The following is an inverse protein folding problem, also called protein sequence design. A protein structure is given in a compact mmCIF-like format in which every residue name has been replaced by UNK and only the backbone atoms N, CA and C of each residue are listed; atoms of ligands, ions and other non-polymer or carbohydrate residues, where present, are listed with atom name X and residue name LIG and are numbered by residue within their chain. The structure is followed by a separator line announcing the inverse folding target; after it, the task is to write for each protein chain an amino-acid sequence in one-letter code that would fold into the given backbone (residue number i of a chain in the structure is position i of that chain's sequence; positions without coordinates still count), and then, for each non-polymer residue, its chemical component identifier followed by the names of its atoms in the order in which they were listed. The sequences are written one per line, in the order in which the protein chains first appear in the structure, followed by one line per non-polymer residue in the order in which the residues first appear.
data_IF_612788733671
#
_entry.id   IF_612788733671
#
_cell.length_a   1.000
_cell.length_b   1.000
_cell.length_c   1.000
_cell.angle_alpha   90.00
_cell.angle_beta   90.00
_cell.angle_gamma   90.00
#
_symmetry.space_group_name_H-M   'P 1'
#
loop_
_entity.id
_entity.type
_entity.pdbx_description
1 polymer ?
#
# COMPACT_ATOMS: atom_id res chain seq x y z
N UNK A 1 -8.96 -7.15 -0.20
CA UNK A 1 -10.07 -8.72 0.04
C UNK A 1 -9.16 -9.75 -0.12
N UNK A 2 -8.26 -10.05 -1.08
CA UNK A 2 -7.77 -11.22 -1.27
C UNK A 2 -5.82 -11.38 -0.97
N UNK A 3 -5.62 -9.86 0.54
CA UNK A 3 -3.99 -10.15 0.65
C UNK A 3 -4.41 -10.07 1.82
N UNK A 4 -4.13 -11.13 2.89
CA UNK A 4 -3.64 -12.40 2.30
C UNK A 4 -4.98 -13.21 1.80
N UNK A 5 -4.75 -14.00 1.07
CA UNK A 5 -5.68 -15.17 0.65
C UNK A 5 -7.10 -15.77 1.08
N UNK A 6 -8.14 -15.38 0.90
CA UNK A 6 -9.77 -15.19 2.36
C UNK A 6 -10.67 -15.81 0.97
N UNK A 7 -10.14 -17.49 0.18
CA UNK A 7 -10.69 -17.71 -0.76
C UNK A 7 -12.33 -17.11 -1.33
N UNK A 8 -11.57 -15.92 -1.82
CA UNK A 8 -12.72 -15.20 -2.42
C UNK A 8 -12.04 -14.97 -4.26
N UNK A 9 -12.98 -15.73 -4.91
CA UNK A 9 -11.96 -15.90 -6.08
C UNK A 9 -12.75 -14.74 -7.14
N UNK A 10 -11.83 -14.71 -8.20
CA UNK A 10 -12.33 -13.47 -9.34
C UNK A 10 -13.48 -13.92 -10.06
N UNK A 11 -14.46 -14.70 -10.37
CA UNK A 11 -15.72 -15.14 -10.33
C UNK A 11 -16.99 -14.67 -9.88
N UNK A 12 -16.38 -14.67 -8.15
CA UNK A 12 -17.38 -14.06 -7.16
C UNK A 12 -16.87 -12.27 -7.00
N UNK A 13 -16.10 -12.07 -7.36
CA UNK A 13 -15.85 -10.29 -7.42
C UNK A 13 -16.51 -9.72 -8.69
N UNK A 14 -16.46 -10.38 -10.19
CA UNK A 14 -17.65 -10.06 -11.06
C UNK A 14 -18.76 -10.28 -10.71
N UNK A 15 -19.52 -11.19 -9.69
CA UNK A 15 -20.56 -11.15 -9.71
C UNK A 15 -21.41 -9.97 -8.20
N UNK A 16 -20.26 -9.80 -7.64
CA UNK A 16 -20.26 -8.49 -6.48
C UNK A 16 -20.28 -6.88 -7.59
N UNK A 17 -19.78 -7.32 -8.70
CA UNK A 17 -19.40 -6.30 -9.53
C UNK A 17 -20.56 -6.23 -10.44
N UNK A 18 -21.28 -7.12 -10.99
CA UNK A 18 -22.59 -7.06 -12.01
C UNK A 18 -23.84 -6.74 -11.01
N UNK A 19 -23.65 -7.42 -9.79
CA UNK A 19 -25.06 -6.97 -8.83
C UNK A 19 -24.96 -5.40 -8.44
N UNK A 20 -23.59 -4.90 -8.24
CA UNK A 20 -23.58 -3.70 -7.88
C UNK A 20 -23.90 -2.57 -9.27
N UNK A 21 -23.38 -2.86 -10.34
CA UNK A 21 -23.80 -2.14 -11.65
C UNK A 21 -25.02 -2.26 -12.00
N UNK A 22 -25.81 -3.17 -11.72
CA UNK A 22 -27.22 -3.78 -11.97
C UNK A 22 -27.96 -2.80 -11.07
N UNK A 23 -27.73 -2.57 -9.60
CA UNK A 23 -28.40 -1.65 -8.83
C UNK A 23 -27.79 -0.25 -8.48
N UNK A 24 -27.20 0.25 -9.44
CA UNK A 24 -26.55 1.17 -9.72
C UNK A 24 -25.60 1.84 -8.20
N UNK A 25 -25.32 1.25 -7.75
CA UNK A 25 -24.87 0.91 -6.53
C UNK A 25 -23.26 1.08 -6.08
N UNK A 26 -22.53 1.43 -4.95
CA UNK A 26 -21.10 0.67 -5.04
C UNK A 26 -20.60 -0.60 -4.54
N UNK A 27 -19.70 -1.21 -4.95
CA UNK A 27 -19.18 -2.50 -4.44
C UNK A 27 -19.19 -2.78 -3.05
N UNK A 28 -18.40 -2.08 -2.50
CA UNK A 28 -18.79 -1.96 -0.95
C UNK A 28 -20.65 -2.07 -0.01
N UNK A 29 -21.68 -1.82 -1.18
CA UNK A 29 -23.07 -1.53 -0.85
C UNK A 29 -23.39 -2.92 -0.91
N UNK A 30 -22.54 -3.58 -2.17
CA UNK A 30 -23.00 -5.26 -3.02
C UNK A 30 -23.11 -6.25 -1.72
N UNK A 31 -21.77 -5.77 -1.02
CA UNK A 31 -21.20 -6.62 0.22
C UNK A 31 -22.27 -6.90 1.60
N UNK A 32 -23.30 -5.47 1.52
CA UNK A 32 -24.30 -5.90 2.40
C UNK A 32 -25.49 -6.76 2.30
N UNK A 33 -25.61 -6.74 0.80
CA UNK A 33 -26.77 -7.35 0.50
C UNK A 33 -26.19 -8.98 -0.91
N UNK A 34 -25.36 -9.27 0.64
CA UNK A 34 -25.01 -10.99 -0.24
C UNK A 34 -25.75 -12.15 -0.21
N UNK A 35 -27.23 -11.74 0.50
CA UNK A 35 -28.42 -12.56 0.10
C UNK A 35 -28.84 -12.26 -0.93
N UNK A 36 -28.76 -11.53 -1.40
CA UNK A 36 -30.21 -10.74 -2.96
C UNK A 36 -28.73 -11.52 -4.06
N UNK A 37 -27.71 -11.93 -3.98
CA UNK A 37 -26.56 -12.29 -5.22
C UNK A 37 -26.72 -13.55 -5.49
N UNK A 38 -27.52 -13.70 -6.62
CA UNK A 38 -27.64 -15.21 -7.12
C UNK A 38 -25.92 -16.09 -6.96
N UNK A 39 -25.98 -17.86 -6.91
CA UNK A 39 -25.14 -17.97 -6.76
C UNK A 39 -24.31 -18.21 -6.30
N UNK A 40 -23.90 -17.43 -4.85
CA UNK A 40 -22.69 -17.57 -4.16
C UNK A 40 -23.45 -18.87 -2.97
N UNK A 41 -21.89 -19.30 -2.88
CA UNK A 41 -21.77 -20.06 -1.95
C UNK A 41 -22.23 -20.26 -0.33
N UNK A 42 -22.46 -20.56 0.21
CA UNK A 42 -22.67 -20.36 1.90
C UNK A 42 -21.42 -20.02 2.61
N UNK A 43 -20.49 -20.74 2.00
CA UNK A 43 -18.79 -20.43 2.58
C UNK A 43 -18.14 -19.37 2.09
N UNK A 44 -18.78 -18.94 0.48
CA UNK A 44 -17.99 -17.61 0.03
C UNK A 44 -18.50 -16.45 0.79
N UNK A 45 -19.93 -16.67 1.08
CA UNK A 45 -20.84 -15.30 1.93
C UNK A 45 -19.94 -15.35 3.49
N UNK A 46 -19.90 -16.26 3.71
CA UNK A 46 -19.08 -16.50 4.98
C UNK A 46 -17.61 -15.55 5.37
N UNK A 47 -16.82 -15.70 3.85
CA UNK A 47 -15.64 -15.39 3.98
C UNK A 47 -15.44 -13.57 3.80
N UNK A 48 -16.77 -13.22 3.15
CA UNK A 48 -17.16 -11.99 2.67
C UNK A 48 -17.67 -11.18 3.72
N UNK A 49 -18.66 -11.93 5.03
CA UNK A 49 -18.78 -11.47 5.95
C UNK A 49 -17.64 -11.24 6.97
N UNK A 50 -16.65 -12.22 7.14
CA UNK A 50 -15.81 -11.90 7.69
C UNK A 50 -14.95 -10.88 7.46
N UNK A 51 -14.58 -10.36 6.48
CA UNK A 51 -13.99 -9.31 5.68
C UNK A 51 -14.85 -7.94 5.99
N UNK A 52 -16.33 -8.26 6.01
CA UNK A 52 -16.94 -7.43 6.20
C UNK A 52 -17.27 -6.25 7.84
N UNK A 53 -16.83 -7.65 8.68
CA UNK A 53 -16.52 -7.13 10.06
C UNK A 53 -15.00 -6.84 10.62
N UNK A 54 -14.14 -7.03 9.58
CA UNK A 54 -13.06 -6.11 9.49
C UNK A 54 -12.79 -5.07 9.05
N UNK A 55 -13.68 -5.03 8.04
CA UNK A 55 -13.87 -3.57 7.63
C UNK A 55 -14.67 -2.27 8.80
N UNK A 56 -15.56 -2.95 8.92
CA UNK A 56 -16.59 -2.61 10.68
C UNK A 56 -15.62 -1.88 11.45
N UNK A 57 -14.82 -3.12 11.56
CA UNK A 57 -13.85 -2.48 13.18
C UNK A 57 -13.13 -1.95 13.27
N UNK A 58 -12.18 -2.08 11.65
CA UNK A 58 -11.19 -0.68 11.28
C UNK A 58 -11.91 0.76 11.27
N UNK A 59 -12.82 0.65 11.03
CA UNK A 59 -13.52 2.09 11.04
C UNK A 59 -13.86 2.80 12.30
N UNK A 60 -13.66 2.06 13.49
CA UNK A 60 -13.61 2.54 14.99
C UNK A 60 -12.22 2.71 15.15
N UNK A 61 -11.18 2.07 15.21
CA UNK A 61 -9.96 2.42 15.12
C UNK A 61 -9.20 3.61 14.48
N UNK A 62 -9.99 4.21 12.58
CA UNK A 62 -9.62 5.21 12.10
C UNK A 62 -10.04 6.73 12.96
N UNK A 63 -11.00 6.37 14.16
CA UNK A 63 -10.99 7.56 15.44
C UNK A 63 -10.10 8.10 16.09
N UNK A 64 -8.85 6.82 16.01
CA UNK A 64 -7.39 7.00 16.85
C UNK A 64 -6.51 7.47 16.28
N UNK A 65 -6.52 7.73 14.81
CA UNK A 65 -5.55 8.23 14.11
C UNK A 65 -5.20 7.29 13.00
N UNK A 66 -4.18 7.89 12.18
CA UNK A 66 -3.58 6.82 11.24
C UNK A 66 -3.10 5.83 11.91
N UNK A 67 -1.96 5.96 13.15
CA UNK A 67 -1.16 4.93 13.18
C UNK A 67 -1.64 3.84 13.85
N UNK A 68 -2.70 4.07 14.37
CA UNK A 68 -3.52 2.95 15.35
C UNK A 68 -4.48 2.21 13.98
N UNK A 69 -4.71 3.07 13.07
CA UNK A 69 -5.41 2.78 12.03
C UNK A 69 -5.00 1.63 11.24
N UNK A 70 -3.35 2.08 11.06
CA UNK A 70 -2.36 1.32 10.00
C UNK A 70 -2.10 -0.36 10.76
N UNK A 71 -1.85 0.25 12.37
CA UNK A 71 -1.16 -1.58 12.99
C UNK A 71 -2.40 -2.28 13.09
N UNK A 72 -3.83 -2.11 13.26
CA UNK A 72 -5.02 -2.46 13.15
C UNK A 72 -5.64 -3.25 12.02
N UNK A 73 -4.72 -2.59 11.19
CA UNK A 73 -5.04 -3.25 9.89
C UNK A 73 -4.23 -4.23 9.56
N UNK A 74 -3.38 -3.79 9.69
CA UNK A 74 -1.80 -4.97 9.41
C UNK A 74 -2.27 -6.26 10.35
N UNK A 75 -2.96 -6.06 11.72
CA UNK A 75 -3.39 -7.05 12.61
C UNK A 75 -4.57 -7.86 12.09
N UNK A 76 -5.80 -7.35 12.01
CA UNK A 76 -6.94 -7.59 11.66
C UNK A 76 -7.00 -8.40 9.82
N UNK A 77 -5.97 -7.69 9.06
CA UNK A 77 -6.17 -8.13 7.54
C UNK A 77 -4.76 -9.80 7.73
N UNK A 78 -4.35 -9.93 9.05
CA UNK A 78 -3.19 -10.75 8.66
C UNK A 78 -2.10 -10.44 7.94
N UNK A 79 -1.94 -9.18 7.33
CA UNK A 79 -0.76 -9.22 6.10
C UNK A 79 0.25 -8.89 7.00
N UNK A 80 0.60 -8.56 7.87
CA UNK A 80 2.23 -8.94 8.54
C UNK A 80 2.56 -10.03 9.12
N UNK A 81 1.69 -11.20 9.33
CA UNK A 81 1.87 -12.36 9.46
C UNK A 81 1.94 -13.59 8.35
N UNK A 82 1.52 -12.89 7.32
CA UNK A 82 1.71 -13.66 5.62
C UNK A 82 2.99 -13.65 5.37
N UNK A 83 3.47 -12.09 5.81
CA UNK A 83 5.09 -11.80 5.10
C UNK A 83 6.26 -12.13 5.98
N UNK A 84 5.70 -12.80 6.96
CA UNK A 84 6.53 -13.74 8.28
C UNK A 84 6.89 -15.04 8.02
N UNK A 85 5.49 -15.16 7.30
CA UNK A 85 5.77 -16.69 7.06
C UNK A 85 6.48 -17.03 5.45
N UNK A 86 5.52 -15.79 4.38
CA UNK A 86 6.58 -15.92 3.08
C UNK A 86 8.37 -16.10 3.84
N UNK A 87 8.89 -15.05 4.87
CA UNK A 87 10.33 -15.68 4.77
C UNK A 87 11.19 -15.30 3.64
N UNK A 88 11.01 -14.42 2.67
CA UNK A 88 11.77 -14.35 1.81
C UNK A 88 12.46 -13.40 1.95
N UNK A 89 13.63 -12.36 1.25
CA UNK A 89 13.88 -11.22 1.43
C UNK A 89 13.10 -10.28 1.01
N UNK A 90 12.49 -10.61 -0.31
CA UNK A 90 11.35 -9.34 -0.38
C UNK A 90 10.09 -9.29 0.99
N UNK A 91 10.29 -9.88 1.22
CA UNK A 91 9.19 -9.64 1.98
C UNK A 91 9.33 -9.27 3.45
N UNK A 92 10.70 -9.25 3.96
CA UNK A 92 11.53 -8.68 4.98
C UNK A 92 11.70 -7.17 4.84
N UNK A 93 12.17 -6.78 3.22
CA UNK A 93 11.79 -5.39 2.64
C UNK A 93 10.69 -4.98 3.05
N UNK A 94 9.26 -5.67 3.02
CA UNK A 94 8.42 -5.12 3.20
C UNK A 94 8.18 -4.97 4.75
N UNK A 95 7.97 -6.00 5.12
CA UNK A 95 7.87 -5.52 6.52
C UNK A 95 8.95 -4.60 7.41
N UNK A 96 9.85 -4.16 6.67
CA UNK A 96 10.23 -2.88 7.37
C UNK A 96 9.43 -1.14 6.71
N UNK A 97 9.03 -1.54 5.31
CA UNK A 97 8.58 -0.53 4.62
C UNK A 97 7.69 -0.61 5.68
N UNK A 98 6.64 -1.56 5.95
CA UNK A 98 5.79 -1.53 7.38
C UNK A 98 5.70 -0.97 8.20
N UNK A 99 6.95 -0.62 8.84
CA UNK A 99 7.60 -0.50 10.38
C UNK A 99 8.07 1.09 9.99
N UNK A 100 8.07 1.41 8.55
CA UNK A 100 8.51 3.39 8.60
C UNK A 100 7.22 4.07 8.46
N UNK A 101 6.38 2.97 7.56
CA UNK A 101 5.13 3.65 7.61
C UNK A 101 4.44 4.25 8.22
N UNK A 102 4.28 3.07 9.50
CA UNK A 102 3.79 3.02 11.13
C UNK A 102 4.92 4.46 11.95
N UNK A 103 6.11 4.54 11.62
CA UNK A 103 6.78 5.78 12.30
C UNK A 103 6.24 6.58 11.57
N UNK A 104 6.38 7.04 10.49
CA UNK A 104 5.53 8.29 9.73
C UNK A 104 4.32 8.42 9.96
N UNK A 105 3.29 7.93 10.05
CA UNK A 105 2.10 7.98 10.98
C UNK A 105 1.91 8.29 11.94
N UNK A 106 2.68 7.80 12.88
CA UNK A 106 2.91 8.25 14.24
C UNK A 106 3.40 10.01 14.64
N UNK A 107 4.83 10.13 13.60
CA UNK A 107 5.30 11.11 13.11
C UNK A 107 4.21 12.16 13.03
N UNK A 108 3.62 12.00 11.92
CA UNK A 108 2.41 12.94 11.68
C UNK A 108 1.64 13.21 13.07
N UNK A 109 0.72 12.37 13.92
CA UNK A 109 0.41 12.46 14.20
C UNK A 109 0.66 13.18 15.62
N UNK A 110 1.73 13.56 16.00
CA UNK A 110 2.46 14.51 16.98
C UNK A 110 2.52 15.86 16.45
N UNK A 111 2.00 16.21 14.97
CA UNK A 111 1.70 17.58 14.75
C UNK A 111 1.09 18.35 15.27
N UNK A 112 -0.28 16.93 15.39
CA UNK A 112 -1.50 17.54 15.51
C UNK A 112 -1.41 18.05 17.50
N UNK A 113 -2.23 19.78 17.44
CA UNK A 113 -2.38 19.80 19.03
C UNK A 113 -3.73 19.49 19.26
N UNK A 114 -4.48 18.99 20.18
CA UNK A 114 -5.12 18.05 21.21
C UNK A 114 -6.71 18.55 21.21
N UNK A 115 -6.65 19.71 20.08
CA UNK A 115 -8.51 19.83 20.23
C UNK A 115 -8.83 20.41 18.65
N UNK A 116 -8.89 18.64 18.07
CA UNK A 116 -9.38 18.37 16.73
C UNK A 116 -10.43 18.02 17.00
N UNK A 117 -11.84 18.91 16.09
CA UNK A 117 -13.27 18.72 16.15
C UNK A 117 -14.06 17.75 15.34
N UNK A 118 -13.19 17.13 14.18
CA UNK A 118 -13.56 15.78 13.90
C UNK A 118 -12.13 15.19 13.86
N UNK A 119 -12.82 13.57 14.61
CA UNK A 119 -11.71 12.68 14.93
C UNK A 119 -10.71 12.07 13.74
N UNK A 120 -11.79 12.31 12.13
CA UNK A 120 -10.83 11.60 11.13
C UNK A 120 -10.13 12.57 10.48
N UNK A 121 -10.29 14.19 10.91
CA UNK A 121 -9.17 14.88 10.14
C UNK A 121 -7.98 14.26 10.32
N UNK A 122 -7.34 14.04 11.16
CA UNK A 122 -5.65 13.82 11.43
C UNK A 122 -5.31 12.39 10.06
N UNK A 123 -6.44 11.62 10.05
CA UNK A 123 -6.27 10.39 9.11
C UNK A 123 -6.50 11.14 7.61
N UNK A 124 -7.63 11.76 7.42
CA UNK A 124 -7.62 12.25 6.28
C UNK A 124 -6.25 12.89 5.82
N UNK A 125 -5.96 14.05 6.89
CA UNK A 125 -4.54 14.63 6.33
C UNK A 125 -3.40 13.88 5.89
N UNK A 126 -2.93 12.81 7.08
CA UNK A 126 -2.52 12.22 6.65
C UNK A 126 -2.76 11.25 4.85
N UNK A 127 -3.39 10.62 5.12
CA UNK A 127 -3.74 10.08 3.50
C UNK A 127 -3.56 11.33 1.98
N UNK A 128 -3.84 12.61 2.31
CA UNK A 128 -3.51 13.53 1.62
C UNK A 128 -2.17 14.13 1.70
N UNK A 129 -1.28 14.17 2.29
CA UNK A 129 -0.23 14.12 2.53
C UNK A 129 1.15 13.00 1.72
N UNK A 130 0.57 11.51 1.78
CA UNK A 130 1.09 10.68 1.19
C UNK A 130 0.60 10.34 -0.37
N UNK A 131 -0.64 11.39 -0.39
CA UNK A 131 -1.05 11.23 -2.23
C UNK A 131 -0.11 11.98 -2.55
N UNK A 132 -0.14 13.58 -1.58
CA UNK A 132 0.50 14.65 -2.42
C UNK A 132 1.96 14.30 -2.47
N UNK A 133 2.87 13.04 -1.83
CA UNK A 133 4.46 13.01 -2.13
C UNK A 133 4.38 12.03 -3.34
N UNK A 134 3.09 11.51 -3.85
CA UNK A 134 3.23 10.69 -5.28
C UNK A 134 3.09 11.63 -6.20
N UNK A 135 2.40 12.66 -5.89
CA UNK A 135 2.16 13.19 -7.37
C UNK A 135 3.30 14.61 -7.76
N UNK A 136 4.09 14.57 -6.88
CA UNK A 136 5.10 16.15 -6.72
C UNK A 136 5.83 15.32 -7.66
N UNK A 137 6.11 15.27 -8.93
CA UNK A 137 6.60 15.21 -10.15
C UNK A 137 6.59 16.53 -10.52
N UNK A 138 5.47 17.09 -10.33
CA UNK A 138 5.12 18.83 -10.95
C UNK A 138 5.40 20.06 -9.99
N UNK A 139 6.47 19.75 -8.91
CA UNK A 139 6.78 21.10 -8.11
C UNK A 139 8.08 21.81 -8.52
N UNK A 140 7.71 23.33 -8.74
CA UNK A 140 8.76 24.13 -9.66
C UNK A 140 10.26 24.05 -9.87
N UNK A 141 10.74 23.83 -10.62
CA UNK A 141 12.30 23.16 -11.05
C UNK A 141 13.37 23.97 -10.69
N UNK A 142 12.89 25.09 -9.79
CA UNK A 142 14.30 25.83 -9.55
C UNK A 142 14.99 25.25 -8.32
N UNK A 143 16.03 25.42 -8.62
CA UNK A 143 16.84 25.65 -7.45
C UNK A 143 17.60 24.25 -6.46
N UNK A 144 17.28 23.08 -6.63
CA UNK A 144 16.71 22.05 -6.03
C UNK A 144 17.97 20.70 -6.10
N UNK A 145 18.47 19.98 -5.37
CA UNK A 145 19.18 18.58 -5.54
C UNK A 145 17.53 17.81 -5.45
N UNK A 146 18.02 16.62 -6.56
CA UNK A 146 16.75 15.96 -6.79
C UNK A 146 17.69 14.86 -6.60
N UNK A 147 16.83 14.20 -5.73
CA UNK A 147 17.69 12.46 -5.07
C UNK A 147 16.15 11.65 -5.60
N UNK A 148 17.04 10.35 -6.26
CA UNK A 148 15.77 9.18 -6.67
C UNK A 148 17.00 8.27 -7.25
N UNK A 149 16.41 7.47 -7.35
CA UNK A 149 17.03 6.17 -7.80
C UNK A 149 17.13 5.84 -9.20
N UNK A 150 18.32 5.10 -9.59
CA UNK A 150 18.36 4.99 -11.26
C UNK A 150 17.25 4.68 -11.83
N UNK A 151 16.09 3.60 -11.41
CA UNK A 151 15.15 3.42 -12.15
C UNK A 151 14.72 4.70 -12.39
N UNK A 152 14.20 5.74 -11.45
CA UNK A 152 13.58 6.29 -11.82
C UNK A 152 13.91 7.85 -12.80
N UNK A 153 15.58 7.29 -12.56
CA UNK A 153 16.07 8.47 -13.63
C UNK A 153 16.31 8.16 -15.18
N UNK A 154 15.87 7.09 -14.91
CA UNK A 154 16.25 6.36 -17.16
C UNK A 154 15.47 7.25 -17.68
N UNK A 155 15.93 8.08 -18.77
CA UNK A 155 15.65 8.89 -19.56
C UNK A 155 15.70 10.11 -19.69
N UNK A 156 15.80 10.91 -17.95
CA UNK A 156 15.91 12.17 -17.36
C UNK A 156 16.97 12.41 -17.47
N UNK A 157 17.28 13.99 -18.36
CA UNK A 157 18.79 14.62 -18.24
C UNK A 157 19.12 15.59 -17.64
N UNK A 158 19.91 15.80 -16.91
CA UNK A 158 20.54 16.55 -15.78
C UNK A 158 22.01 16.95 -16.00
N UNK A 159 21.86 18.52 -15.90
CA UNK A 159 23.66 18.83 -15.80
C UNK A 159 24.47 18.66 -15.05
N UNK A 160 24.16 18.27 -13.74
CA UNK A 160 25.12 17.57 -12.86
C UNK A 160 24.73 16.78 -12.17
N UNK A 161 25.20 15.01 -12.38
CA UNK A 161 24.97 13.75 -11.58
C UNK A 161 25.61 13.39 -10.68
N UNK A 162 25.33 13.06 -9.19
CA UNK A 162 26.11 12.68 -8.75
C UNK A 162 25.62 10.87 -8.33
N UNK A 163 26.20 9.97 -8.62
CA UNK A 163 26.24 8.65 -8.82
C UNK A 163 27.08 8.48 -7.16
N UNK A 164 25.90 7.78 -6.45
CA UNK A 164 26.66 7.38 -5.09
C UNK A 164 26.17 5.55 -4.72
N UNK A 165 26.80 5.34 -3.98
CA UNK A 165 26.07 3.81 -3.69
C UNK A 165 27.03 2.87 -4.66
N UNK A 166 27.64 3.24 -5.77
CA UNK A 166 28.30 2.63 -6.91
C UNK A 166 28.95 1.21 -5.82
N UNK A 167 29.02 0.33 -5.22
CA UNK A 167 29.64 -0.77 -4.56
C UNK A 167 28.60 -2.11 -4.69
N UNK A 168 29.47 -3.22 -4.21
CA UNK A 168 28.55 -4.37 -4.35
C UNK A 168 27.92 -4.09 -3.82
N UNK A 169 26.59 -5.29 -3.73
CA UNK A 169 25.37 -5.43 -2.66
C UNK A 169 24.28 -4.41 -2.42
N UNK A 170 25.08 -3.20 -2.98
CA UNK A 170 24.27 -1.66 -2.93
C UNK A 170 23.79 -1.58 -4.82
N UNK A 171 24.94 -1.28 -5.73
CA UNK A 171 24.69 -0.95 -7.40
C UNK A 171 25.89 -2.02 -7.79
N UNK A 172 25.79 -3.16 -8.47
CA UNK A 172 24.14 -3.77 -8.47
C UNK A 172 23.71 -4.57 -6.87
N UNK A 173 22.33 -4.27 -7.35
CA UNK A 173 21.97 -4.69 -6.16
C UNK A 173 22.00 -6.28 -5.56
N UNK A 174 22.08 -6.63 -4.61
CA UNK A 174 21.71 -7.85 -3.74
C UNK A 174 20.49 -8.88 -4.21
N UNK A 175 19.72 -8.11 -4.60
CA UNK A 175 18.22 -8.95 -5.44
C UNK A 175 18.90 -9.51 -6.62
N UNK A 176 20.35 -8.85 -7.92
CA UNK A 176 20.11 -9.36 -9.06
C UNK A 176 21.38 -10.76 -8.56
N UNK A 177 20.66 -11.76 -8.45
CA UNK A 177 21.36 -13.24 -8.49
C UNK A 177 22.27 -14.00 -9.63
N UNK A 178 21.46 -13.73 -11.06
CA UNK A 178 21.87 -14.02 -11.61
C UNK A 178 22.36 -13.27 -13.02
N UNK A 179 23.41 -13.73 -13.70
CA UNK A 179 24.19 -12.84 -14.60
C UNK A 179 23.31 -12.21 -15.62
N UNK A 180 22.04 -12.12 -15.64
CA UNK A 180 21.15 -11.84 -16.70
C UNK A 180 20.57 -10.50 -15.69
N UNK A 181 20.52 -10.35 -14.55
CA UNK A 181 19.83 -9.47 -13.90
C UNK A 181 20.91 -8.25 -13.50
N UNK A 182 22.33 -9.21 -13.15
CA UNK A 182 23.49 -8.22 -13.33
C UNK A 182 23.40 -7.28 -14.63
N UNK A 183 23.55 -7.65 -15.65
CA UNK A 183 23.59 -7.19 -16.80
C UNK A 183 22.31 -6.50 -16.97
N UNK A 184 21.47 -6.35 -16.39
CA UNK A 184 19.85 -5.47 -16.72
C UNK A 184 20.59 -4.51 -15.89
N UNK A 185 20.86 -4.14 -14.69
CA UNK A 185 21.35 -3.18 -13.60
C UNK A 185 22.40 -2.84 -14.09
N UNK A 186 23.53 -3.33 -15.10
CA UNK A 186 24.29 -2.57 -16.15
C UNK A 186 24.11 -1.63 -16.68
N UNK A 187 22.74 -2.27 -17.92
CA UNK A 187 22.20 -1.36 -18.68
C UNK A 187 21.91 -0.19 -18.05
N UNK A 188 21.20 -0.60 -17.03
CA UNK A 188 20.41 0.75 -16.33
C UNK A 188 21.65 1.49 -16.14
N UNK A 189 22.80 1.46 -15.42
CA UNK A 189 23.20 2.39 -14.86
C UNK A 189 23.81 3.23 -16.55
N UNK A 190 23.94 2.38 -17.39
CA UNK A 190 24.82 3.18 -18.72
C UNK A 190 23.51 4.26 -19.22
N UNK A 191 22.29 3.70 -19.34
CA UNK A 191 21.35 4.96 -20.03
C UNK A 191 21.39 5.77 -19.05
#
# INVERSE_FOLDING_TARGET
LNVPKRGIGESTLQKLRDYANKNEISLSKSIENLDEINNLSDRVKKQINNFKEIINDLKSFALQGPSETISKTLELTGYKDELVKEGTLDSQMRLENLDELLTSAFEFENLYEEDIEDPFTVLRDYLESIALFTDSDDVDKEDRILLMTLHNAKGLEFPVVFMTGMEENIFPSQRSETDFEIQEERRLCYV
#
